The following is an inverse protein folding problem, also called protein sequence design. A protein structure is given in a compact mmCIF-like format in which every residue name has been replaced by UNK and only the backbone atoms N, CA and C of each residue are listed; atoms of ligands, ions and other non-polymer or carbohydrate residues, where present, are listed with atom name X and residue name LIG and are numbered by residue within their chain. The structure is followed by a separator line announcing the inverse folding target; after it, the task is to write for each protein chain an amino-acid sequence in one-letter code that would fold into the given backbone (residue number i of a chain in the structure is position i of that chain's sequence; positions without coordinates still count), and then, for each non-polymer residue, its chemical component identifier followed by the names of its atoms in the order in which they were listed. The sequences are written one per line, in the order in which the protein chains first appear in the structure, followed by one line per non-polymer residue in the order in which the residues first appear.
data_IF_756442131527
#
_entry.id   IF_756442131527
#
_cell.length_a   1.000
_cell.length_b   1.000
_cell.length_c   1.000
_cell.angle_alpha   90.00
_cell.angle_beta   90.00
_cell.angle_gamma   90.00
#
_symmetry.space_group_name_H-M   'P 1'
#
loop_
_entity.id
_entity.type
_entity.pdbx_description
1 polymer ?
#
# COMPACT_ATOMS: atom_id res chain seq x y z
N UNK A 1 9.18 -40.29 29.19
CA UNK A 1 9.81 -39.28 28.42
C UNK A 1 9.37 -37.98 28.77
N UNK A 2 9.97 -36.73 29.52
CA UNK A 2 9.11 -35.54 29.45
C UNK A 2 9.56 -34.90 28.16
N UNK A 3 8.70 -34.40 27.23
CA UNK A 3 9.17 -33.82 25.78
C UNK A 3 9.83 -32.11 26.11
N UNK A 4 10.75 -32.44 26.09
CA UNK A 4 11.45 -30.86 26.12
C UNK A 4 11.07 -30.37 25.26
N UNK A 5 10.53 -29.16 26.16
CA UNK A 5 9.79 -27.71 25.59
C UNK A 5 11.13 -27.07 24.81
N UNK A 6 10.79 -26.95 23.58
CA UNK A 6 11.52 -26.01 22.80
C UNK A 6 11.98 -24.44 23.48
N UNK A 7 13.02 -23.76 23.64
CA UNK A 7 12.97 -22.27 23.91
C UNK A 7 12.80 -21.59 23.01
N UNK A 8 12.23 -19.69 23.21
CA UNK A 8 11.66 -19.26 22.47
C UNK A 8 12.92 -18.76 20.92
N UNK A 9 14.04 -19.08 21.76
CA UNK A 9 15.38 -18.85 20.65
C UNK A 9 15.53 -20.04 19.21
N UNK A 10 15.04 -21.27 19.88
CA UNK A 10 15.39 -22.21 19.21
C UNK A 10 14.71 -22.51 18.70
N UNK A 11 12.94 -22.06 18.87
CA UNK A 11 11.48 -21.93 17.99
C UNK A 11 12.23 -20.82 16.97
N UNK A 12 12.41 -19.60 16.85
CA UNK A 12 12.89 -18.68 16.20
C UNK A 12 13.55 -18.97 15.10
N UNK A 13 15.06 -19.31 15.69
CA UNK A 13 15.70 -19.54 14.69
C UNK A 13 15.14 -21.32 13.58
N UNK A 14 14.50 -21.74 14.24
CA UNK A 14 13.75 -22.97 13.28
C UNK A 14 13.04 -22.43 12.24
N UNK A 15 12.49 -21.54 12.69
CA UNK A 15 11.83 -20.50 11.61
C UNK A 15 12.53 -19.84 10.68
N UNK A 16 13.50 -19.26 10.67
CA UNK A 16 14.54 -18.56 10.19
C UNK A 16 15.48 -19.71 8.81
N UNK A 17 15.63 -20.82 9.56
CA UNK A 17 15.81 -21.69 9.08
C UNK A 17 15.07 -22.31 7.90
N UNK A 18 13.83 -22.17 7.96
CA UNK A 18 12.52 -22.81 7.06
C UNK A 18 12.61 -21.83 5.91
N UNK A 19 13.20 -20.40 6.56
CA UNK A 19 12.83 -19.73 5.13
C UNK A 19 13.78 -19.16 4.13
N UNK A 20 14.82 -19.54 5.26
CA UNK A 20 16.52 -19.53 4.81
C UNK A 20 17.03 -19.07 5.45
N UNK A 21 18.25 -19.49 5.32
CA UNK A 21 19.79 -19.56 6.36
C UNK A 21 20.37 -18.24 5.11
N UNK A 22 20.93 -17.80 4.36
CA UNK A 22 21.79 -17.53 4.01
C UNK A 22 21.54 -15.82 4.10
N UNK A 23 20.44 -15.33 3.94
CA UNK A 23 20.41 -13.95 3.83
C UNK A 23 20.00 -13.35 5.39
N UNK A 24 19.55 -14.75 6.66
CA UNK A 24 19.58 -13.91 7.75
C UNK A 24 20.91 -13.98 8.37
N UNK A 25 22.11 -14.64 7.89
CA UNK A 25 23.32 -14.88 8.17
C UNK A 25 24.06 -13.34 8.61
N UNK A 26 24.15 -12.71 7.04
CA UNK A 26 24.47 -11.55 7.46
C UNK A 26 24.01 -10.37 8.29
N UNK A 27 22.50 -10.12 8.40
CA UNK A 27 21.83 -9.90 9.12
C UNK A 27 22.19 -10.04 10.57
N UNK A 28 21.92 -11.22 11.00
CA UNK A 28 22.59 -11.87 12.26
C UNK A 28 23.68 -11.51 12.49
N UNK A 29 25.11 -11.42 12.14
CA UNK A 29 26.64 -10.67 12.19
C UNK A 29 26.56 -9.69 12.44
N UNK A 30 25.51 -8.16 11.45
CA UNK A 30 25.36 -7.34 11.91
C UNK A 30 24.66 -6.77 12.74
N UNK A 31 23.63 -7.50 13.46
CA UNK A 31 23.10 -6.96 14.50
C UNK A 31 23.73 -7.72 16.14
N UNK A 32 24.88 -8.79 15.92
CA UNK A 32 25.76 -8.78 16.93
C UNK A 32 26.70 -8.38 17.22
N UNK A 33 27.42 -6.94 16.41
CA UNK A 33 27.89 -5.68 16.06
C UNK A 33 27.38 -5.04 16.99
N UNK A 34 25.78 -4.85 16.47
CA UNK A 34 24.90 -3.63 16.96
C UNK A 34 24.58 -4.39 18.04
N UNK A 35 23.98 -4.59 18.47
CA UNK A 35 23.27 -5.62 20.04
C UNK A 35 22.58 -6.77 19.82
N UNK A 36 23.19 -7.45 20.37
CA UNK A 36 22.84 -9.00 20.36
C UNK A 36 21.41 -8.69 21.33
N UNK A 37 21.08 -7.85 22.04
CA UNK A 37 19.51 -7.81 22.82
C UNK A 37 18.86 -7.62 21.48
N UNK A 38 19.24 -6.64 20.52
CA UNK A 38 18.13 -6.62 19.31
C UNK A 38 18.07 -7.77 18.65
N UNK A 39 18.95 -8.56 18.43
CA UNK A 39 18.83 -9.85 17.64
C UNK A 39 18.05 -11.07 18.64
N UNK A 40 18.82 -10.92 19.57
CA UNK A 40 17.75 -11.38 20.53
C UNK A 40 15.80 -11.00 20.23
N UNK A 41 15.62 -10.13 19.80
CA UNK A 41 14.22 -9.36 20.43
C UNK A 41 13.69 -9.73 19.32
N UNK A 42 14.56 -10.11 17.60
CA UNK A 42 14.18 -10.44 16.69
C UNK A 42 13.75 -11.54 16.37
N UNK A 43 14.50 -12.43 16.58
CA UNK A 43 14.82 -14.06 16.84
C UNK A 43 13.18 -14.74 17.95
N UNK A 44 13.45 -14.19 19.25
CA UNK A 44 12.51 -14.69 19.87
C UNK A 44 10.71 -13.88 19.67
N UNK A 45 10.51 -11.85 19.65
CA UNK A 45 9.82 -12.16 19.18
C UNK A 45 8.84 -11.94 17.72
N UNK A 46 9.94 -11.67 16.94
CA UNK A 46 9.32 -11.55 15.33
C UNK A 46 9.19 -13.48 15.11
N UNK A 47 10.36 -14.06 15.21
CA UNK A 47 10.30 -15.33 14.92
C UNK A 47 9.74 -16.69 15.56
N UNK A 48 9.94 -16.40 16.44
CA UNK A 48 8.94 -17.43 18.13
C UNK A 48 7.67 -17.12 17.97
N UNK A 49 7.32 -15.58 18.47
CA UNK A 49 6.06 -15.49 19.12
C UNK A 49 5.36 -14.74 18.38
N UNK A 50 5.56 -14.76 16.81
CA UNK A 50 4.53 -14.08 15.66
C UNK A 50 4.40 -14.82 14.63
N UNK A 51 5.69 -15.30 14.12
CA UNK A 51 5.67 -16.14 12.41
C UNK A 51 5.68 -17.74 13.05
N UNK A 52 5.77 -17.97 14.46
CA UNK A 52 5.88 -19.54 14.15
C UNK A 52 4.54 -19.68 15.12
N UNK A 53 2.87 -18.67 15.34
CA UNK A 53 2.23 -19.54 15.51
C UNK A 53 1.18 -19.90 14.70
N UNK A 54 0.67 -21.41 14.85
CA UNK A 54 0.03 -22.51 14.29
C UNK A 54 -0.93 -22.29 13.15
N UNK A 55 -1.63 -20.81 13.63
CA UNK A 55 -3.47 -20.59 12.98
C UNK A 55 -2.78 -20.18 11.65
N UNK A 56 -1.42 -19.41 10.97
CA UNK A 56 -1.44 -19.57 9.83
C UNK A 56 -0.24 -19.86 9.34
N UNK A 57 -0.11 -20.46 8.07
CA UNK A 57 0.61 -22.09 7.60
C UNK A 57 2.01 -20.61 7.54
N UNK A 58 3.42 -21.02 7.56
CA UNK A 58 4.36 -20.54 7.13
C UNK A 58 4.27 -20.35 5.59
N UNK A 59 4.01 -21.07 4.80
CA UNK A 59 3.54 -20.49 3.63
C UNK A 59 3.02 -19.09 3.30
N UNK A 60 1.69 -19.39 3.49
CA UNK A 60 0.49 -18.26 3.40
C UNK A 60 1.41 -17.28 4.55
N UNK A 61 1.69 -17.28 5.30
CA UNK A 61 3.29 -16.33 5.62
C UNK A 61 3.76 -15.48 5.22
N UNK A 62 4.67 -16.38 4.63
CA UNK A 62 6.01 -15.73 3.24
C UNK A 62 5.17 -14.82 2.04
N UNK A 63 3.81 -15.71 1.83
CA UNK A 63 3.05 -14.85 1.00
C UNK A 63 2.24 -13.48 1.18
N UNK A 64 2.08 -13.24 2.20
CA UNK A 64 1.26 -11.67 3.05
C UNK A 64 3.10 -10.97 3.04
N UNK A 65 3.56 -11.90 3.45
CA UNK A 65 5.01 -10.98 3.89
C UNK A 65 5.58 -10.37 2.33
N UNK A 66 5.93 -10.99 1.18
CA UNK A 66 6.00 -10.60 0.27
C UNK A 66 4.97 -9.56 -0.60
N UNK A 67 3.90 -9.72 -1.12
CA UNK A 67 2.70 -9.13 -0.84
C UNK A 67 3.12 -7.27 0.28
N UNK A 68 3.73 -7.29 0.95
CA UNK A 68 3.58 -6.28 1.72
C UNK A 68 5.56 -5.45 1.25
N UNK A 69 6.31 -6.27 1.23
CA UNK A 69 7.62 -5.65 0.99
C UNK A 69 7.69 -5.20 -0.27
N UNK A 70 7.12 -6.32 -1.50
CA UNK A 70 7.13 -5.67 -2.88
C UNK A 70 6.21 -3.98 -2.82
N UNK A 71 4.99 -3.93 -2.08
CA UNK A 71 4.15 -2.76 -2.13
C UNK A 71 4.92 -1.71 -1.19
N UNK A 72 5.98 -1.58 -0.36
CA UNK A 72 6.69 -0.80 0.59
C UNK A 72 7.52 -0.21 -0.58
N UNK A 73 8.22 -1.02 -1.23
CA UNK A 73 9.37 -0.70 -2.85
C UNK A 73 10.46 -0.27 -2.21
N UNK A 74 11.15 -0.40 -0.85
CA UNK A 74 12.22 0.01 -0.24
C UNK A 74 13.06 -0.77 0.31
N UNK A 75 12.40 -2.37 0.40
CA UNK A 75 13.03 -2.97 1.25
C UNK A 75 13.78 -4.55 0.58
N UNK A 76 14.25 -3.95 -0.32
CA UNK A 76 14.84 -4.53 -1.72
C UNK A 76 15.53 -6.47 -1.09
N UNK A 77 16.67 -6.29 -0.20
CA UNK A 77 17.06 -7.38 0.27
C UNK A 77 16.40 -8.28 1.31
N UNK A 78 15.67 -7.18 2.03
CA UNK A 78 14.26 -7.99 3.05
C UNK A 78 13.04 -9.04 1.94
N UNK A 79 12.94 -8.24 0.55
CA UNK A 79 11.79 -9.00 -0.13
C UNK A 79 12.50 -10.13 -1.20
N UNK A 80 14.09 -10.21 -1.77
CA UNK A 80 14.58 -10.89 -1.82
C UNK A 80 14.37 -11.76 -0.83
N UNK A 81 14.92 -12.47 0.54
CA UNK A 81 14.75 -13.00 1.63
C UNK A 81 13.80 -13.62 1.71
N UNK A 82 12.44 -13.07 1.76
CA UNK A 82 11.15 -13.79 1.98
C UNK A 82 10.56 -14.13 0.70
N UNK A 83 11.09 -13.65 -0.36
CA UNK A 83 10.93 -14.21 -2.00
C UNK A 83 11.43 -15.34 -2.23
N UNK A 84 12.89 -15.79 -1.65
CA UNK A 84 13.50 -16.94 -1.48
C UNK A 84 12.84 -17.58 -0.22
N UNK A 85 12.11 -17.51 0.81
CA UNK A 85 11.29 -18.38 2.03
C UNK A 85 10.04 -18.83 1.03
N UNK A 86 9.39 -17.97 0.61
CA UNK A 86 8.20 -18.16 -0.50
C UNK A 86 8.24 -19.47 -1.21
N UNK A 87 9.49 -19.29 -2.01
CA UNK A 87 10.38 -20.83 -2.39
C UNK A 87 10.49 -22.43 -1.57
N UNK A 88 11.68 -21.75 -0.76
CA UNK A 88 11.26 -22.37 0.39
C UNK A 88 10.24 -23.26 0.86
N UNK A 89 9.51 -22.41 1.44
CA UNK A 89 8.32 -22.82 1.75
C UNK A 89 7.43 -23.83 0.94
N UNK A 90 7.57 -24.16 -0.55
CA UNK A 90 7.23 -24.80 -1.63
C UNK A 90 6.13 -24.04 -2.70
N UNK A 91 6.42 -22.86 -2.83
CA UNK A 91 5.71 -22.33 -3.83
C UNK A 91 6.59 -22.24 -4.96
N UNK A 92 5.65 -22.41 -6.18
CA UNK A 92 6.21 -21.94 -7.45
C UNK A 92 7.02 -20.77 -7.48
N UNK A 93 7.90 -20.68 -8.37
CA UNK A 93 8.37 -19.11 -9.02
C UNK A 93 7.38 -18.24 -9.44
N UNK A 94 6.60 -18.98 -10.36
CA UNK A 94 5.45 -17.94 -11.08
C UNK A 94 4.69 -17.50 -9.81
N UNK A 95 4.29 -17.99 -8.72
CA UNK A 95 3.52 -17.55 -7.85
C UNK A 95 4.09 -16.49 -7.24
N UNK A 96 5.44 -16.58 -6.67
CA UNK A 96 6.39 -15.61 -6.42
C UNK A 96 6.17 -14.11 -7.04
N UNK A 97 6.12 -14.57 -8.46
CA UNK A 97 5.99 -13.53 -9.31
C UNK A 97 4.62 -12.92 -9.58
N UNK A 98 3.51 -13.73 -9.72
CA UNK A 98 2.23 -13.17 -9.52
C UNK A 98 1.90 -12.39 -8.15
N UNK A 99 2.39 -12.64 -7.03
CA UNK A 99 2.59 -12.06 -5.93
C UNK A 99 2.85 -10.61 -5.71
N UNK A 100 3.85 -10.47 -6.47
CA UNK A 100 4.91 -9.14 -6.70
C UNK A 100 3.81 -8.11 -8.05
N UNK A 101 3.38 -9.26 -9.18
CA UNK A 101 2.59 -8.45 -10.32
C UNK A 101 1.03 -7.90 -9.69
N UNK A 102 0.29 -8.62 -8.18
CA UNK A 102 -1.00 -7.84 -7.75
C UNK A 102 -0.59 -6.07 -7.56
N UNK A 103 0.97 -6.00 -7.26
CA UNK A 103 1.16 -4.55 -6.96
C UNK A 103 0.73 -3.76 -7.80
N UNK A 104 0.75 -4.09 -9.46
CA UNK A 104 0.38 -3.25 -10.58
C UNK A 104 -1.09 -2.58 -10.46
N UNK A 105 -1.77 -2.88 -9.67
CA UNK A 105 -3.09 -2.82 -9.62
C UNK A 105 -3.32 -2.34 -8.72
N UNK A 106 -2.85 -2.25 -7.83
CA UNK A 106 -2.68 -1.64 -6.49
C UNK A 106 -2.22 -0.23 -5.97
N UNK A 107 -0.63 -0.62 -6.29
CA UNK A 107 0.69 0.30 -5.74
C UNK A 107 0.97 0.92 -7.30
N UNK A 108 0.46 0.44 -8.26
CA UNK A 108 1.16 1.06 -9.71
C UNK A 108 1.82 0.59 -10.23
N UNK A 109 2.62 0.95 -11.81
CA UNK A 109 3.76 0.58 -12.35
C UNK A 109 5.14 0.30 -12.00
N UNK A 110 5.65 1.64 -11.49
CA UNK A 110 6.57 1.43 -10.60
C UNK A 110 6.84 0.33 -9.37
N UNK A 111 6.19 0.42 -8.88
CA UNK A 111 6.14 -0.45 -7.44
C UNK A 111 6.21 -1.53 -8.07
N UNK A 112 5.15 -2.74 -8.86
CA UNK A 112 5.43 -3.49 -9.26
C UNK A 112 6.76 -3.89 -10.33
N UNK A 113 7.55 -3.13 -11.04
CA UNK A 113 8.25 -2.86 -11.63
C UNK A 113 9.55 -3.12 -11.00
N UNK A 114 9.34 -2.63 -9.91
CA UNK A 114 10.96 -2.64 -9.13
C UNK A 114 10.72 -3.94 -7.91
N UNK A 115 9.79 -4.14 -7.99
CA UNK A 115 9.55 -5.58 -7.25
C UNK A 115 9.65 -6.74 -8.17
N UNK A 116 9.47 -6.56 -9.19
CA UNK A 116 9.56 -7.80 -10.60
C UNK A 116 11.05 -7.80 -10.54
N UNK A 117 11.63 -6.93 -10.67
CA UNK A 117 12.82 -6.56 -11.20
C UNK A 117 13.93 -7.72 -9.68
N UNK A 118 13.17 -7.28 -8.45
CA UNK A 118 14.21 -8.00 -7.71
C UNK A 118 13.83 -9.68 -8.04
N UNK A 119 12.96 -9.73 -7.50
CA UNK A 119 12.08 -11.72 -8.27
C UNK A 119 13.10 -11.87 -9.50
N UNK A 120 13.06 -11.58 -10.31
CA UNK A 120 13.85 -12.24 -11.44
C UNK A 120 15.12 -12.06 -11.02
N UNK A 121 15.80 -11.64 -10.59
CA UNK A 121 17.02 -11.02 -10.06
C UNK A 121 17.33 -12.55 -8.57
N UNK A 122 16.60 -12.73 -7.97
CA UNK A 122 16.57 -13.47 -7.54
C UNK A 122 16.39 -15.33 -8.20
N UNK A 123 15.56 -15.28 -8.76
CA UNK A 123 14.86 -16.59 -9.60
C UNK A 123 16.89 -16.71 -10.57
N UNK A 124 17.15 -15.56 -11.41
CA UNK A 124 18.25 -16.02 -11.80
C UNK A 124 19.56 -16.63 -10.83
N UNK A 125 19.60 -15.58 -9.64
CA UNK A 125 20.74 -16.12 -8.86
C UNK A 125 20.92 -17.43 -8.20
N UNK A 126 19.31 -18.07 -7.88
CA UNK A 126 19.01 -19.61 -7.91
C UNK A 126 19.05 -20.56 -9.57
N UNK A 127 19.57 -19.70 -10.28
CA UNK A 127 19.30 -20.72 -11.02
C UNK A 127 17.92 -21.07 -12.08
N UNK A 128 16.94 -20.50 -11.65
CA UNK A 128 15.58 -20.71 -12.27
C UNK A 128 15.28 -20.15 -13.47
N UNK A 129 15.13 -20.94 -14.67
CA UNK A 129 15.03 -20.53 -15.78
C UNK A 129 13.37 -19.30 -15.77
N UNK A 130 13.61 -18.44 -15.83
CA UNK A 130 12.24 -16.90 -15.38
C UNK A 130 11.71 -16.75 -16.62
N UNK A 131 10.50 -17.70 -16.86
CA UNK A 131 9.38 -17.53 -17.64
C UNK A 131 9.52 -16.42 -18.73
N UNK A 132 9.35 -15.89 -19.84
CA UNK A 132 9.06 -14.67 -20.67
C UNK A 132 7.83 -13.93 -19.90
N UNK A 133 7.19 -14.35 -19.41
CA UNK A 133 5.70 -13.67 -18.27
C UNK A 133 6.05 -12.66 -17.47
N UNK A 134 7.70 -13.30 -16.66
CA UNK A 134 7.63 -12.84 -15.67
C UNK A 134 8.73 -11.52 -16.01
N UNK A 135 8.88 -11.40 -17.17
CA UNK A 135 9.76 -10.28 -17.87
C UNK A 135 9.22 -9.56 -18.63
N UNK A 136 8.04 -9.93 -18.44
CA UNK A 136 6.86 -8.88 -19.12
C UNK A 136 6.46 -7.43 -18.57
N UNK A 137 6.84 -7.51 -17.32
CA UNK A 137 7.10 -6.41 -16.87
C UNK A 137 8.84 -5.35 -16.67
N UNK A 138 9.51 -5.55 -17.88
CA UNK A 138 10.46 -5.45 -18.22
C UNK A 138 10.50 -4.30 -19.04
N UNK A 139 9.42 -3.55 -19.76
CA UNK A 139 8.97 -2.59 -20.44
C UNK A 139 7.65 -1.93 -19.83
N UNK A 140 7.65 -0.26 -19.27
CA UNK A 140 7.10 0.51 -18.68
C UNK A 140 5.77 0.03 -19.81
N UNK A 141 5.64 0.11 -21.12
CA UNK A 141 4.31 0.72 -21.65
C UNK A 141 3.62 -0.47 -21.32
N UNK A 142 4.13 -1.81 -21.76
CA UNK A 142 3.41 -3.31 -21.32
C UNK A 142 3.06 -3.23 -19.82
N UNK A 143 3.71 -2.52 -19.25
CA UNK A 143 2.94 -2.84 -17.78
C UNK A 143 1.64 -1.83 -17.71
N UNK A 144 1.99 -0.34 -18.17
CA UNK A 144 0.86 0.30 -18.33
C UNK A 144 -0.18 -0.30 -18.88
N UNK A 145 -0.14 -0.94 -20.06
CA UNK A 145 -0.91 -1.77 -20.82
C UNK A 145 -1.66 -2.69 -20.15
N UNK A 146 -0.78 -3.96 -19.61
CA UNK A 146 -1.15 -4.65 -18.46
C UNK A 146 -2.20 -4.04 -17.65
N UNK A 147 -2.13 -2.77 -16.83
CA UNK A 147 -2.95 -2.43 -16.05
C UNK A 147 -4.28 -1.74 -16.45
N UNK A 148 -4.40 -0.93 -17.58
CA UNK A 148 -5.17 -0.65 -18.50
C UNK A 148 -6.58 -1.60 -19.07
N UNK A 149 -5.74 -2.57 -19.68
CA UNK A 149 -6.67 -3.70 -20.30
C UNK A 149 -7.06 -4.66 -19.02
N UNK A 150 -6.77 -4.42 -17.50
CA UNK A 150 -7.27 -5.88 -16.40
C UNK A 150 -7.07 -6.88 -17.00
N UNK A 151 -6.21 -7.61 -17.75
CA UNK A 151 -6.05 -8.87 -18.06
C UNK A 151 -5.65 -9.39 -16.75
N UNK A 152 -6.06 -10.69 -16.84
CA UNK A 152 -5.23 -11.23 -15.49
C UNK A 152 -4.08 -11.46 -15.62
N UNK A 153 -3.49 -11.66 -14.32
CA UNK A 153 -1.84 -11.50 -14.20
C UNK A 153 -1.48 -12.84 -15.12
N UNK A 154 -0.56 -12.93 -16.60
CA UNK A 154 0.23 -13.50 -16.65
C UNK A 154 0.51 -15.10 -16.37
N UNK A 155 0.85 -15.04 -15.18
CA UNK A 155 0.93 -16.03 -14.01
C UNK A 155 -0.20 -16.27 -13.32
N UNK A 156 -1.06 -17.21 -13.77
CA UNK A 156 -2.08 -17.77 -12.93
C UNK A 156 -2.08 -19.18 -11.76
N UNK A 157 -1.05 -18.73 -11.18
CA UNK A 157 -0.37 -19.96 -10.44
C UNK A 157 -0.98 -20.20 -9.07
N UNK A 158 -1.35 -18.94 -8.61
CA UNK A 158 -2.26 -18.26 -7.18
C UNK A 158 -3.20 -19.06 -7.28
N UNK A 159 -4.01 -20.08 -6.67
CA UNK A 159 -5.60 -19.85 -6.61
C UNK A 159 -6.31 -18.73 -5.92
N UNK A 160 -7.67 -18.56 -6.33
CA UNK A 160 -8.32 -17.62 -6.20
C UNK A 160 -8.67 -17.05 -4.41
N UNK A 161 -7.89 -18.15 -3.44
CA UNK A 161 -7.91 -18.05 -2.16
C UNK A 161 -7.10 -16.54 -2.14
N UNK A 162 -5.62 -17.43 -2.24
CA UNK A 162 -4.31 -17.07 -2.16
C UNK A 162 -4.21 -15.66 -2.38
N UNK A 163 -4.55 -15.36 -3.76
CA UNK A 163 -4.59 -14.40 -4.46
C UNK A 163 -5.71 -13.06 -3.85
N UNK A 164 -6.83 -13.59 -3.03
CA UNK A 164 -7.80 -12.70 -1.86
C UNK A 164 -6.75 -12.20 -0.61
N UNK A 165 -5.84 -13.33 -0.59
CA UNK A 165 -4.64 -13.06 0.93
C UNK A 165 -4.00 -12.10 0.41
N UNK A 166 -2.80 -12.59 -0.43
CA UNK A 166 -1.94 -11.26 -1.07
C UNK A 166 -2.34 -9.79 -1.34
N UNK A 167 -3.71 -9.84 -1.84
CA UNK A 167 -4.56 -7.99 -2.40
C UNK A 167 -4.81 -7.72 -0.90
N UNK A 168 -5.06 -8.42 0.05
CA UNK A 168 -5.51 -8.17 1.08
C UNK A 168 -3.97 -7.25 2.14
N UNK A 169 -3.17 -7.94 1.97
CA UNK A 169 -2.03 -7.54 2.27
C UNK A 169 -1.56 -6.31 1.56
N UNK A 170 -1.27 -6.49 0.19
CA UNK A 170 -1.02 -5.21 -0.15
C UNK A 170 -1.77 -3.97 0.02
N UNK A 171 -3.38 -4.22 0.14
CA UNK A 171 -4.07 -2.92 0.67
C UNK A 171 -3.73 -2.22 1.48
N UNK A 172 -3.47 -3.33 2.55
CA UNK A 172 -2.99 -3.00 4.03
C UNK A 172 -1.87 -2.04 4.13
N UNK A 173 -0.64 -2.50 3.39
CA UNK A 173 0.52 -2.16 3.30
C UNK A 173 0.54 -0.51 2.57
N UNK A 174 -0.63 -0.63 1.56
CA UNK A 174 -0.67 1.01 0.44
C UNK A 174 -1.22 2.22 1.23
N UNK A 175 -1.46 2.37 2.55
CA UNK A 175 -1.35 2.50 3.87
C UNK A 175 -2.99 3.45 3.41
N UNK A 176 -3.29 3.45 4.48
CA UNK A 176 -4.97 4.44 4.64
C UNK A 176 -6.03 4.43 3.72
N UNK A 177 -5.91 3.02 3.37
CA UNK A 177 -7.45 2.41 2.46
C UNK A 177 -8.01 1.66 3.12
N UNK A 178 -8.64 2.26 4.31
CA UNK A 178 -9.87 2.03 5.07
C UNK A 178 -10.80 1.30 4.34
N UNK A 179 -11.69 1.66 3.47
CA UNK A 179 -12.84 1.35 2.95
C UNK A 179 -12.29 -0.22 1.81
N UNK A 180 -11.27 -0.08 1.17
CA UNK A 180 -10.51 -1.01 0.78
C UNK A 180 -10.56 -2.24 1.43
N UNK A 181 -9.78 -1.98 2.55
CA UNK A 181 -8.98 -2.66 3.70
C UNK A 181 -10.84 -3.33 4.19
N UNK A 182 -11.71 -3.22 4.47
CA UNK A 182 -12.79 -3.82 4.71
C UNK A 182 -13.48 -4.26 3.54
N UNK A 183 -13.13 -3.29 2.38
CA UNK A 183 -13.66 -4.73 1.36
C UNK A 183 -13.36 -5.99 1.11
N UNK A 184 -11.50 -6.27 1.14
CA UNK A 184 -10.92 -7.20 1.01
C UNK A 184 -10.94 -7.65 2.18
N UNK A 185 -11.05 -7.56 3.50
CA UNK A 185 -11.47 -8.52 4.49
C UNK A 185 -13.07 -9.05 4.00
N UNK A 186 -13.86 -8.71 3.76
CA UNK A 186 -15.36 -9.26 3.59
C UNK A 186 -14.96 -10.31 2.30
N UNK A 187 -14.04 -9.91 1.72
CA UNK A 187 -13.78 -10.78 0.23
C UNK A 187 -12.77 -11.60 0.76
N UNK A 188 -11.94 -11.80 1.79
CA UNK A 188 -10.97 -12.75 2.29
C UNK A 188 -12.57 -14.26 2.93
N UNK A 189 -12.95 -13.68 3.47
CA UNK A 189 -14.21 -14.43 4.76
C UNK A 189 -14.90 -15.07 3.34
N UNK A 190 -15.95 -14.35 2.77
CA UNK A 190 -16.37 -14.78 1.48
C UNK A 190 -15.86 -16.24 1.05
N UNK A 191 -14.36 -16.04 0.85
CA UNK A 191 -13.45 -17.11 0.10
C UNK A 191 -12.61 -17.77 0.93
N UNK A 192 -13.27 -18.14 1.90
CA UNK A 192 -13.26 -19.30 2.83
C UNK A 192 -11.59 -19.06 4.20
N UNK A 193 -11.12 -17.58 4.23
CA UNK A 193 -10.20 -17.41 5.13
C UNK A 193 -11.10 -16.94 6.34
N UNK A 194 -10.60 -17.62 7.52
CA UNK A 194 -11.41 -17.29 8.89
C UNK A 194 -10.60 -16.32 9.60
N UNK A 195 -11.75 -15.79 10.58
CA UNK A 195 -11.08 -14.65 11.55
C UNK A 195 -9.64 -15.37 12.42
N UNK A 196 -9.26 -16.19 12.83
CA UNK A 196 -8.22 -16.66 13.06
C UNK A 196 -7.48 -16.29 12.07
N UNK A 197 -7.31 -16.75 10.61
CA UNK A 197 -5.95 -16.72 10.12
C UNK A 197 -5.82 -14.96 9.57
N UNK A 198 -6.96 -14.48 9.46
CA UNK A 198 -6.90 -13.24 9.21
C UNK A 198 -6.30 -12.33 10.34
N UNK A 199 -6.69 -12.49 11.60
CA UNK A 199 -6.12 -12.25 12.68
C UNK A 199 -4.51 -12.44 12.88
N UNK A 200 -4.37 -13.76 12.34
CA UNK A 200 -2.72 -13.64 12.17
C UNK A 200 -2.14 -13.07 11.05
N UNK A 201 -2.73 -12.73 9.74
CA UNK A 201 -2.23 -11.60 8.94
C UNK A 201 -2.22 -10.06 9.50
N UNK A 202 -2.89 -9.38 10.31
CA UNK A 202 -2.46 -8.66 11.29
C UNK A 202 -1.50 -8.70 12.46
N UNK A 203 -1.74 -9.26 12.74
CA UNK A 203 -0.23 -9.79 14.20
C UNK A 203 1.27 -9.57 13.26
N UNK A 204 1.42 -10.27 11.89
CA UNK A 204 2.69 -10.46 11.38
C UNK A 204 2.89 -9.37 10.59
N UNK A 205 1.80 -8.45 10.32
CA UNK A 205 1.76 -6.98 9.33
C UNK A 205 2.64 -6.36 10.77
N UNK A 206 2.50 -6.02 12.32
CA UNK A 206 3.21 -5.61 12.80
C UNK A 206 4.78 -5.60 12.73
N UNK A 207 5.48 -6.32 12.48
CA UNK A 207 6.31 -6.78 12.43
C UNK A 207 7.17 -6.09 11.07
N UNK A 208 6.19 -5.40 9.90
CA UNK A 208 6.89 -5.39 8.86
C UNK A 208 6.08 -3.33 8.60
N UNK A 209 4.91 -3.76 8.71
CA UNK A 209 4.34 -2.33 8.43
C UNK A 209 4.40 -1.21 10.04
N UNK A 210 4.53 -1.59 11.04
CA UNK A 210 4.33 -1.74 12.16
C UNK A 210 2.89 -1.20 12.99
N UNK A 211 2.73 -1.03 14.40
CA UNK A 211 1.69 -0.98 15.35
C UNK A 211 1.00 0.57 14.87
N UNK A 212 1.62 1.18 14.77
CA UNK A 212 0.60 2.56 14.30
C UNK A 212 -0.10 2.37 12.81
N UNK A 213 0.05 1.72 11.63
CA UNK A 213 -0.33 1.21 10.68
C UNK A 213 -1.48 0.39 11.01
N UNK A 214 -1.20 -1.06 11.38
CA UNK A 214 -2.13 -2.16 12.08
C UNK A 214 -3.23 -1.95 13.08
N UNK A 215 -3.12 -1.05 14.05
CA UNK A 215 -4.27 -0.58 14.87
C UNK A 215 -5.28 -0.22 14.40
N UNK A 216 -5.71 0.98 13.52
CA UNK A 216 -6.70 1.31 13.10
C UNK A 216 -7.26 0.12 12.22
N UNK A 217 -6.73 -0.69 11.99
CA UNK A 217 -6.98 -1.82 10.79
C UNK A 217 -7.47 -2.65 11.20
N UNK A 218 -6.85 -2.88 12.71
CA UNK A 218 -7.62 -3.98 13.43
C UNK A 218 -8.91 -4.05 14.06
N UNK A 219 -9.36 -2.77 14.27
CA UNK A 219 -10.96 -1.71 14.31
C UNK A 219 -11.54 -1.93 12.98
N UNK A 220 -11.33 -1.78 12.29
CA UNK A 220 -11.82 -2.43 11.16
C UNK A 220 -12.19 -3.65 10.47
N UNK A 221 -11.54 -4.38 10.92
CA UNK A 221 -10.94 -5.97 11.25
C UNK A 221 -12.48 -6.61 12.01
N UNK A 222 -12.18 -6.09 13.12
CA UNK A 222 -13.25 -6.10 14.35
C UNK A 222 -15.04 -5.88 13.91
N UNK A 223 -14.82 -4.97 12.89
CA UNK A 223 -16.03 -4.48 12.60
C UNK A 223 -16.50 -5.51 11.55
N UNK A 224 -15.96 -5.97 10.81
CA UNK A 224 -16.39 -7.26 9.24
C UNK A 224 -16.34 -8.20 10.17
N UNK A 225 -15.41 -8.98 11.22
CA UNK A 225 -15.63 -9.59 11.97
C UNK A 225 -17.29 -10.18 12.90
N UNK A 226 -17.33 -8.97 13.54
CA UNK A 226 -18.82 -8.82 14.05
C UNK A 226 -19.91 -8.92 13.28
N UNK A 227 -20.10 -8.46 12.20
CA UNK A 227 -20.76 -8.32 10.97
C UNK A 227 -21.22 -9.66 10.36
N UNK A 228 -19.78 -9.69 9.85
CA UNK A 228 -20.25 -11.78 9.43
C UNK A 228 -20.45 -12.71 10.48
N UNK A 229 -20.33 -12.59 11.97
CA UNK A 229 -21.37 -13.50 12.71
C UNK A 229 -22.31 -13.25 13.20
N UNK A 230 -22.76 -11.90 12.88
CA UNK A 230 -23.95 -10.85 13.01
C UNK A 230 -24.99 -10.66 12.11
N UNK A 231 -24.73 -11.55 11.34
CA UNK A 231 -26.05 -12.12 9.77
C UNK A 231 -27.42 -12.65 10.66
N UNK A 232 -27.03 -13.23 11.91
CA UNK A 232 -28.48 -13.27 12.73
C UNK A 232 -28.55 -11.85 13.56
N UNK A 233 -29.47 -10.74 13.03
CA UNK A 233 -29.87 -9.55 13.66
C UNK A 233 -28.90 -8.04 13.35
N UNK A 234 -29.14 -7.40 12.78
CA UNK A 234 -29.38 -6.31 12.36
C UNK A 234 -28.76 -5.09 12.71
N UNK A 235 -28.45 -3.75 11.61
CA UNK A 235 -28.07 -2.99 11.30
C UNK A 235 -27.74 -1.81 12.36
N UNK A 236 -27.05 -0.69 12.93
CA UNK A 236 -27.17 0.12 12.69
C UNK A 236 -25.67 0.96 13.18
N UNK A 237 -25.15 2.39 12.50
CA UNK A 237 -24.63 3.28 12.16
C UNK A 237 -23.73 4.00 13.53
N UNK A 238 -22.46 4.35 13.31
CA UNK A 238 -21.82 6.03 13.44
C UNK A 238 -20.93 6.67 13.68
N UNK A 239 -20.79 7.68 13.22
CA UNK A 239 -19.35 8.39 13.02
C UNK A 239 -18.47 9.00 14.15
N UNK A 240 -17.27 9.49 13.48
CA UNK A 240 -17.26 10.60 14.60
C UNK A 240 -15.18 11.29 13.94
N UNK A 241 -15.15 12.75 14.01
CA UNK A 241 -13.99 13.09 13.31
C UNK A 241 -13.15 13.40 14.66
N UNK A 242 -11.88 13.77 13.91
CA UNK A 242 -10.89 14.94 14.90
C UNK A 242 -9.51 15.38 14.13
N UNK A 243 -8.98 16.41 14.00
CA UNK A 243 -7.76 16.15 13.52
C UNK A 243 -6.46 16.64 14.62
N UNK A 244 -5.11 16.61 14.54
CA UNK A 244 -4.32 16.96 14.60
C UNK A 244 -3.20 17.59 13.87
N UNK A 245 -2.85 18.88 13.98
CA UNK A 245 -1.83 19.73 13.31
C UNK A 245 -0.42 19.22 13.62
N UNK A 246 0.36 19.10 12.84
CA UNK A 246 2.25 18.87 13.09
C UNK A 246 2.63 19.78 12.54
N UNK A 247 3.63 20.47 12.58
CA UNK A 247 4.59 20.95 11.87
C UNK A 247 5.61 20.69 11.25
N UNK A 248 5.82 20.49 10.18
CA UNK A 248 7.27 20.23 9.40
C UNK A 248 8.71 20.54 9.71
N UNK A 249 9.74 19.54 9.67
CA UNK A 249 11.19 19.67 10.00
C UNK A 249 11.76 19.87 7.97
N UNK A 250 12.34 20.71 8.40
CA UNK A 250 12.94 21.37 7.01
C UNK A 250 14.39 20.91 6.14
N UNK A 251 14.41 20.47 5.26
CA UNK A 251 15.74 20.11 4.34
C UNK A 251 15.16 20.49 3.16
N UNK A 252 16.10 21.67 2.53
CA UNK A 252 16.89 21.61 1.13
C UNK A 252 18.24 21.08 0.64
N UNK A 253 17.66 20.45 -0.47
CA UNK A 253 19.24 19.90 -1.00
C UNK A 253 19.69 21.42 -2.45
N UNK A 254 20.88 20.86 -2.25
CA UNK A 254 21.88 21.76 -3.31
C UNK A 254 21.61 21.67 -4.64
N UNK A 255 21.65 22.86 -5.29
CA UNK A 255 20.99 22.56 -6.95
C UNK A 255 19.99 23.23 -7.59
N UNK A 256 18.94 23.77 -6.68
CA UNK A 256 17.82 24.47 -7.42
C UNK A 256 17.72 25.92 -7.80
N UNK A 257 18.92 26.50 -7.12
CA UNK A 257 19.09 27.85 -7.99
C UNK A 257 19.95 28.04 -9.59
N UNK A 258 20.27 26.98 -10.03
CA UNK A 258 20.88 26.97 -11.21
C UNK A 258 20.04 26.19 -12.39
N UNK A 259 18.26 25.91 -11.75
CA UNK A 259 17.69 25.40 -13.01
C UNK A 259 16.31 26.16 -12.30
N UNK A 260 16.34 26.67 -11.45
CA UNK A 260 14.77 27.30 -10.77
C UNK A 260 15.58 28.60 -9.96
N UNK A 261 15.99 29.61 -10.29
CA UNK A 261 16.16 30.49 -9.65
C UNK A 261 15.27 31.87 -8.54
N UNK A 262 13.96 31.66 -8.95
CA UNK A 262 13.62 32.47 -8.88
C UNK A 262 12.43 31.45 -7.41
N UNK A 263 12.56 30.13 -7.42
CA UNK A 263 12.06 29.23 -6.54
C UNK A 263 13.03 29.02 -5.45
N UNK A 264 14.44 28.85 -5.91
CA UNK A 264 15.50 29.27 -4.83
C UNK A 264 15.26 30.35 -4.09
N UNK A 265 14.72 31.61 -4.36
CA UNK A 265 15.03 32.79 -4.01
C UNK A 265 13.41 32.78 -2.73
N UNK A 266 12.55 32.20 -3.39
CA UNK A 266 11.67 31.97 -2.39
C UNK A 266 11.92 31.04 -1.30
N UNK A 267 12.43 29.53 -1.27
CA UNK A 267 13.23 29.06 -0.20
C UNK A 267 13.88 29.53 0.77
N UNK A 268 14.42 30.68 0.11
CA UNK A 268 15.56 31.76 1.00
C UNK A 268 15.28 32.36 1.25
N UNK A 269 14.48 33.64 0.93
CA UNK A 269 13.28 34.61 2.02
C UNK A 269 11.84 34.13 2.44
N UNK A 270 11.73 34.03 3.41
CA UNK A 270 10.08 33.19 3.80
C UNK A 270 9.42 34.39 3.54
N UNK A 271 8.57 35.30 2.55
CA UNK A 271 7.79 35.83 2.42
C UNK A 271 8.04 36.88 1.15
N UNK A 272 8.64 36.29 -0.47
CA UNK A 272 9.20 36.50 -1.62
C UNK A 272 7.90 35.75 -2.14
N UNK A 273 7.02 37.05 -2.38
CA UNK A 273 5.57 36.34 -3.71
C UNK A 273 6.17 36.66 -4.63
N UNK A 274 5.90 35.13 -5.29
CA UNK A 274 6.09 34.73 -7.03
C UNK A 274 4.61 35.20 -7.69
N UNK A 275 4.27 36.05 -6.82
CA UNK A 275 3.02 36.43 -7.26
C UNK A 275 2.75 37.30 -8.93
N UNK A 276 3.93 38.00 -9.28
CA UNK A 276 3.42 38.77 -9.99
C UNK A 276 3.56 37.95 -11.59
N UNK A 277 2.43 37.92 -11.98
CA UNK A 277 2.57 37.38 -13.63
C UNK A 277 1.68 35.50 -13.91
N UNK A 278 1.48 35.53 -12.96
CA UNK A 278 1.14 34.41 -13.40
C UNK A 278 -0.71 34.19 -14.23
N UNK A 279 -0.89 33.25 -15.10
CA UNK A 279 -2.03 33.82 -15.64
C UNK A 279 -3.14 32.57 -15.03
N UNK A 280 -4.16 32.62 -14.98
CA UNK A 280 -5.52 31.91 -14.50
C UNK A 280 -5.12 30.92 -15.20
N UNK A 281 -4.92 30.32 -16.18
CA UNK A 281 -4.66 29.32 -17.00
C UNK A 281 -3.37 28.50 -15.99
N UNK A 282 -2.23 29.06 -16.00
CA UNK A 282 -1.11 28.82 -15.24
C UNK A 282 -1.26 28.18 -13.92
N UNK A 283 -2.35 28.93 -13.20
CA UNK A 283 -2.49 28.54 -11.91
C UNK A 283 -3.50 27.28 -11.44
N UNK A 284 -4.52 27.24 -12.50
CA UNK A 284 -5.09 26.28 -13.29
C UNK A 284 -5.05 24.81 -13.11
N UNK A 285 -3.45 25.16 -13.73
CA UNK A 285 -2.28 23.64 -14.54
C UNK A 285 -1.65 23.55 -13.10
N UNK A 286 -1.57 24.45 -12.17
CA UNK A 286 -0.70 23.86 -10.85
C UNK A 286 -1.97 23.04 -10.41
N UNK A 287 -2.94 23.39 -9.77
CA UNK A 287 -3.61 22.35 -9.17
C UNK A 287 -3.96 21.41 -9.63
N UNK A 288 -4.56 21.11 -10.92
CA UNK A 288 -4.57 20.13 -11.74
C UNK A 288 -3.75 19.28 -11.90
N UNK A 289 -1.94 19.11 -11.60
CA UNK A 289 -0.90 19.00 -11.32
C UNK A 289 -0.85 18.32 -9.55
N UNK A 290 -1.35 19.30 -8.84
CA UNK A 290 -1.03 19.32 -7.23
C UNK A 290 -2.34 17.86 -7.00
N UNK A 291 -3.55 17.98 -7.80
CA UNK A 291 -4.34 16.67 -7.66
C UNK A 291 -3.90 15.43 -7.93
N UNK A 292 -3.09 15.34 -9.40
CA UNK A 292 -2.32 14.27 -9.34
C UNK A 292 -1.42 13.53 -8.57
N UNK A 293 -0.48 14.75 -8.23
CA UNK A 293 0.63 14.40 -6.83
C UNK A 293 -0.67 13.96 -5.73
N UNK A 294 -1.13 14.47 -5.40
CA UNK A 294 -1.75 14.44 -4.14
C UNK A 294 -2.91 12.88 -4.06
N UNK A 295 -3.01 12.61 -5.59
CA UNK A 295 -3.87 11.23 -5.69
C UNK A 295 -2.49 10.36 -5.53
N UNK A 296 -1.56 10.67 -6.11
CA UNK A 296 -0.27 9.66 -5.91
C UNK A 296 0.41 9.43 -4.13
N UNK A 297 0.14 10.59 -3.50
CA UNK A 297 0.49 10.41 -2.17
C UNK A 297 -0.39 9.43 -1.53
N UNK A 298 -1.79 9.54 -1.68
CA UNK A 298 -2.66 9.14 -0.99
C UNK A 298 -2.37 8.85 0.15
N UNK A 299 -2.01 9.57 1.15
CA UNK A 299 -2.52 9.55 2.79
C UNK A 299 -3.72 10.38 2.87
N UNK A 300 -3.97 9.83 4.28
CA UNK A 300 -5.37 10.46 4.72
C UNK A 300 -5.72 11.75 5.00
N UNK A 301 -4.57 12.57 5.23
CA UNK A 301 -4.62 14.11 6.00
C UNK A 301 -4.64 14.74 4.07
N UNK A 302 -4.42 14.09 3.50
CA UNK A 302 -4.78 14.39 2.17
C UNK A 302 -5.48 14.70 1.26
N UNK A 303 -7.35 14.10 2.00
CA UNK A 303 -8.27 14.37 1.16
C UNK A 303 -9.21 15.88 1.33
N UNK A 304 -8.46 16.46 2.38
CA UNK A 304 -8.94 17.71 2.52
C UNK A 304 -8.15 18.76 1.68
N UNK A 305 -6.94 17.91 1.82
CA UNK A 305 -6.04 18.97 0.50
C UNK A 305 -6.63 18.82 -0.80
N UNK A 306 -6.93 17.45 -1.32
CA UNK A 306 -6.96 17.36 -2.11
C UNK A 306 -8.50 17.63 -3.13
N UNK A 307 -8.86 17.85 -1.33
CA UNK A 307 -10.91 18.50 -1.87
C UNK A 307 -10.33 20.15 -2.22
N UNK A 308 -9.41 20.51 -1.74
CA UNK A 308 -9.38 22.27 -1.40
C UNK A 308 -8.71 22.44 -3.23
N UNK A 309 -7.42 21.74 -3.69
CA UNK A 309 -6.96 21.91 -4.88
C UNK A 309 -8.08 21.96 -6.31
N UNK A 310 -8.82 21.07 -5.70
CA UNK A 310 -10.19 20.36 -6.53
C UNK A 310 -11.47 21.80 -6.56
N UNK A 311 -11.44 22.18 -5.35
CA UNK A 311 -11.92 23.63 -5.57
C UNK A 311 -11.75 24.84 -5.95
N UNK A 312 -10.34 24.71 -5.82
CA UNK A 312 -9.53 26.36 -6.42
C UNK A 312 -9.23 25.81 -7.62
N UNK A 313 -9.49 25.00 -8.95
CA UNK A 313 -8.74 24.50 -10.01
C UNK A 313 -10.74 24.93 -10.51
N UNK A 314 -11.65 24.66 -10.15
CA UNK A 314 -13.07 24.78 -10.10
C UNK A 314 -13.37 26.35 -10.32
N UNK A 315 -12.92 27.06 -9.49
CA UNK A 315 -12.69 28.56 -9.23
C UNK A 315 -11.79 29.22 -10.34
N UNK A 316 -11.05 29.09 -10.67
CA UNK A 316 -10.67 29.22 -12.07
C UNK A 316 -10.96 28.50 -13.23
N UNK A 317 -11.83 27.60 -13.42
CA UNK A 317 -12.84 27.61 -14.25
C UNK A 317 -12.41 25.95 -14.96
N UNK A 318 -11.48 25.10 -14.24
CA UNK A 318 -11.47 23.58 -14.67
C UNK A 318 -12.78 22.90 -14.34
N UNK A 319 -12.93 21.92 -15.82
CA UNK A 319 -14.27 21.39 -15.58
C UNK A 319 -14.08 19.90 -14.86
N UNK A 320 -15.62 19.42 -14.56
CA UNK A 320 -15.00 18.06 -14.12
C UNK A 320 -14.02 17.58 -14.50
N UNK A 321 -13.98 17.57 -16.12
CA UNK A 321 -13.73 16.61 -17.29
C UNK A 321 -12.47 16.78 -16.91
N UNK A 322 -11.61 18.10 -17.26
CA UNK A 322 -9.96 18.36 -16.16
C UNK A 322 -9.64 17.50 -15.16
N UNK A 323 -10.51 17.90 -13.85
CA UNK A 323 -10.34 17.34 -13.02
C UNK A 323 -10.10 15.60 -12.67
N UNK A 324 -11.00 14.80 -13.47
CA UNK A 324 -11.19 13.46 -13.71
C UNK A 324 -10.15 13.06 -14.53
N UNK A 325 -9.68 13.38 -15.75
CA UNK A 325 -8.49 13.25 -16.66
C UNK A 325 -6.76 13.88 -15.52
N UNK A 326 -7.12 14.26 -14.94
CA UNK A 326 -5.72 14.43 -14.03
C UNK A 326 -5.12 13.66 -12.85
N UNK A 327 -6.83 13.24 -12.66
CA UNK A 327 -6.97 11.80 -11.50
C UNK A 327 -6.39 10.38 -12.02
N UNK A 328 -7.12 10.36 -13.13
CA UNK A 328 -7.03 9.15 -14.36
C UNK A 328 -5.43 9.46 -14.71
N UNK A 329 -5.27 10.21 -14.93
CA UNK A 329 -3.52 9.77 -15.66
C UNK A 329 -2.77 9.89 -14.68
N UNK A 330 -3.06 10.05 -12.86
CA UNK A 330 -2.12 9.38 -12.34
C UNK A 330 -2.08 7.85 -12.16
N UNK A 331 -3.12 6.98 -12.62
CA UNK A 331 -3.34 5.64 -12.30
C UNK A 331 -1.99 4.97 -12.56
N UNK A 332 -0.94 5.34 -13.75
CA UNK A 332 -0.13 4.10 -14.04
C UNK A 332 1.14 4.59 -12.43
N UNK A 333 0.77 5.56 -11.50
CA UNK A 333 1.69 5.61 -10.88
C UNK A 333 1.24 5.41 -9.30
N UNK A 334 0.15 5.81 -9.49
CA UNK A 334 -1.26 5.79 -8.34
C UNK A 334 -1.46 4.68 -7.62
N UNK A 335 -1.64 3.44 -8.60
CA UNK A 335 -2.81 2.46 -8.60
C UNK A 335 -4.51 2.37 -8.70
N UNK A 336 -5.15 1.59 -8.57
CA UNK A 336 -5.92 1.97 -8.72
C UNK A 336 -6.88 2.37 -7.43
N UNK A 337 -6.49 1.57 -6.32
CA UNK A 337 -6.86 1.84 -5.23
C UNK A 337 -7.16 3.70 -4.67
N UNK A 338 -5.96 4.12 -4.28
CA UNK A 338 -5.66 5.89 -4.75
C UNK A 338 -6.40 6.70 -5.64
N UNK A 339 -6.31 6.35 -7.07
CA UNK A 339 -7.44 6.83 -8.04
C UNK A 339 -8.81 6.74 -7.80
N UNK A 340 -8.98 5.73 -7.43
CA UNK A 340 -10.46 5.54 -6.46
C UNK A 340 -11.04 6.26 -5.92
N UNK A 341 -10.33 6.09 -4.76
CA UNK A 341 -10.40 7.18 -3.46
C UNK A 341 -10.65 8.60 -4.09
N UNK A 342 -9.40 9.36 -4.78
CA UNK A 342 -9.43 10.58 -5.14
C UNK A 342 -11.01 10.63 -6.18
N UNK A 343 -11.22 10.07 -7.03
CA UNK A 343 -12.60 9.83 -7.71
C UNK A 343 -14.16 10.27 -6.61
N UNK A 344 -13.85 9.12 -5.74
CA UNK A 344 -15.01 9.48 -4.62
C UNK A 344 -15.13 10.74 -4.10
N UNK A 345 -13.69 12.04 -3.93
CA UNK A 345 -13.71 12.65 -3.39
C UNK A 345 -14.19 13.89 -4.72
N UNK A 346 -13.74 13.70 -5.60
CA UNK A 346 -13.84 14.17 -6.76
C UNK A 346 -15.76 14.59 -7.13
N UNK A 347 -16.45 12.92 -6.95
CA UNK A 347 -17.76 13.03 -7.00
C UNK A 347 -18.66 13.55 -6.18
N UNK A 348 -18.19 13.93 -5.13
CA UNK A 348 -18.83 14.55 -4.06
C UNK A 348 -18.74 16.41 -4.27
N UNK A 349 -17.59 16.97 -4.57
CA UNK A 349 -17.18 18.44 -5.06
C UNK A 349 -18.14 18.82 -6.33
N UNK A 350 -18.16 17.60 -7.55
CA UNK A 350 -18.90 17.97 -8.49
C UNK A 350 -20.50 16.87 -8.55
N UNK A 351 -21.14 16.81 -7.60
CA UNK A 351 -22.52 16.35 -7.72
C UNK A 351 -23.12 17.64 -8.12
N UNK A 352 -24.03 17.77 -8.30
CA UNK A 352 -25.31 18.46 -9.05
C UNK A 352 -26.09 19.15 -6.94
N UNK A 353 -26.15 20.21 -6.80
CA UNK A 353 -26.62 20.83 -5.39
C UNK A 353 -27.85 20.34 -5.78
N UNK A 354 -28.45 19.50 -4.35
CA UNK A 354 -29.33 18.94 -4.10
C UNK A 354 -30.82 19.80 -4.60
N UNK A 355 -31.50 19.30 -5.95
CA UNK A 355 -32.57 20.27 -6.08
C UNK A 355 -33.29 20.61 -4.86
N UNK A 356 -33.91 19.54 -3.99
CA UNK A 356 -34.70 20.28 -2.93
C UNK A 356 -33.91 21.05 -2.39
N UNK A 357 -32.93 21.29 -1.87
CA UNK A 357 -31.87 22.20 -1.14
C UNK A 357 -32.65 23.78 -1.74
N UNK A 358 -32.08 23.70 -3.22
CA UNK A 358 -32.07 25.22 -3.55
C UNK A 358 -34.11 25.45 -3.69
N UNK A 359 -34.84 24.67 -4.33
CA UNK A 359 -36.20 24.51 -3.54
C UNK A 359 -36.68 24.99 -2.46
N UNK A 360 -35.95 24.84 -1.40
CA UNK A 360 -36.55 25.19 -0.18
C UNK A 360 -36.06 26.93 -0.02
N UNK A 361 -34.65 26.95 -0.51
CA UNK A 361 -34.59 28.22 -0.06
C UNK A 361 -35.00 29.08 -1.36
N UNK A 362 -35.53 29.26 -2.34
CA UNK A 362 -36.44 30.26 -3.09
C UNK A 362 -37.91 30.17 -2.57
N UNK A 363 -37.93 29.17 -1.98
CA UNK A 363 -39.72 29.31 -1.50
C UNK A 363 -39.73 30.11 -0.01
N UNK A 364 -38.76 30.28 0.80
CA UNK A 364 -38.59 31.24 1.97
C UNK A 364 -38.23 32.97 1.37
N UNK A 365 -37.94 32.70 0.22
CA UNK A 365 -37.49 34.40 -0.12
C UNK A 365 -38.58 34.51 -0.75
N UNK A 366 -39.88 34.08 -0.92
CA UNK A 366 -41.29 34.81 -1.52
C UNK A 366 -42.49 34.43 -0.51
#
# INVERSE_FOLDING_TARGET
MQAQTKSRHEIGMSVIHAIGHEGFSSLSAALDRLDPDFKRLLVEGAYADIIARPNLSLEHRELVTVAVLATMGNAESTLKYHAGGMLNTGWAPEAVAETVFQTLYYAGVPVAMAGIRHVAALLRERGIDVSHEVDLLGQYETAVACLFQRRQAPCAALTHKERRLAALAIVIASENQHDAVRHHLQACLRVGWTRCELTEVLIQLTGYIGWPLVLPVARIALGVFDAAEGCASAEQTHAFAERQSREPDRYAPAGIAEIAPDLARHLDEPGATTASLESIEQEKARHLTAIACLTCLARNADADLLATHMHEARSLGATRHEAVEAIVGALPYAGMLAVQSALLVANRLFAPADPHATAAHRAAAT
#
